data_IF_234594711035
#
_entry.id   IF_234594711035
#
_cell.length_a   1.000
_cell.length_b   1.000
_cell.length_c   1.000
_cell.angle_alpha   90.00
_cell.angle_beta   90.00
_cell.angle_gamma   90.00
#
_symmetry.space_group_name_H-M   'P 1'
#
loop_
_entity.id
_entity.type
_entity.pdbx_description
1 polymer ?
#
# COMPACT_ATOMS: atom_id res chain seq x y z
N UNK A 1 13.41 -16.95 -66.46
CA UNK A 1 12.05 -16.15 -65.97
C UNK A 1 12.32 -16.84 -64.64
N UNK A 2 12.77 -15.80 -63.76
CA UNK A 2 12.70 -16.47 -62.37
C UNK A 2 11.55 -15.37 -61.56
N UNK A 3 10.27 -15.45 -61.33
CA UNK A 3 9.82 -14.51 -60.46
C UNK A 3 10.27 -14.44 -58.74
N UNK A 4 10.79 -13.91 -58.50
CA UNK A 4 10.91 -13.20 -57.43
C UNK A 4 9.27 -13.30 -56.45
N UNK A 5 9.19 -13.62 -56.03
CA UNK A 5 7.98 -13.57 -54.80
C UNK A 5 8.47 -12.37 -53.87
N UNK A 6 7.93 -11.54 -53.87
CA UNK A 6 7.87 -9.99 -52.88
C UNK A 6 6.32 -10.41 -51.70
N UNK A 7 7.33 -10.95 -50.57
CA UNK A 7 6.26 -10.95 -49.56
C UNK A 7 6.01 -9.57 -48.95
N UNK A 8 4.73 -8.69 -49.09
CA UNK A 8 4.39 -7.93 -48.41
C UNK A 8 4.01 -8.13 -47.29
N UNK A 9 5.07 -7.80 -45.70
CA UNK A 9 4.26 -7.71 -44.45
C UNK A 9 3.33 -6.97 -44.63
N UNK A 10 2.09 -6.88 -44.70
CA UNK A 10 1.57 -6.48 -43.87
C UNK A 10 1.67 -5.90 -42.36
N UNK A 11 2.29 -5.12 -41.64
CA UNK A 11 2.40 -4.51 -40.42
C UNK A 11 1.05 -4.69 -39.31
N UNK A 12 0.57 -5.95 -39.16
CA UNK A 12 -0.55 -6.09 -38.13
C UNK A 12 0.34 -5.58 -36.76
N UNK A 13 -0.54 -4.75 -36.30
CA UNK A 13 0.08 -3.27 -34.77
C UNK A 13 -0.20 -4.56 -34.06
N UNK A 14 0.55 -5.17 -33.35
CA UNK A 14 0.36 -6.11 -31.75
C UNK A 14 -0.01 -4.63 -31.36
N UNK A 15 -1.25 -5.32 -30.69
CA UNK A 15 -1.94 -5.09 -29.80
C UNK A 15 -0.95 -4.63 -28.34
N UNK A 16 -0.57 -3.64 -27.72
CA UNK A 16 0.49 -3.32 -27.00
C UNK A 16 0.49 -4.06 -25.37
N UNK A 17 0.80 -5.16 -25.28
CA UNK A 17 0.65 -5.90 -23.95
C UNK A 17 0.44 -4.70 -22.79
N UNK A 18 0.20 -4.72 -21.88
CA UNK A 18 0.44 -4.47 -20.59
C UNK A 18 1.16 -4.72 -20.19
N UNK A 19 2.35 -3.81 -19.18
CA UNK A 19 3.21 -4.44 -18.02
C UNK A 19 2.56 -4.42 -16.67
N UNK A 20 2.23 -5.84 -16.26
CA UNK A 20 1.76 -6.12 -15.30
C UNK A 20 2.30 -5.99 -13.94
N UNK A 21 4.17 -6.44 -14.58
CA UNK A 21 5.00 -5.91 -14.00
C UNK A 21 5.13 -4.60 -12.63
N UNK A 22 5.15 -3.52 -13.68
CA UNK A 22 5.36 -2.08 -13.83
C UNK A 22 4.25 -1.57 -12.73
N UNK A 23 2.60 -2.39 -13.31
CA UNK A 23 0.94 -2.29 -12.63
C UNK A 23 1.58 -2.77 -10.95
N UNK A 24 2.04 -3.39 -10.93
CA UNK A 24 1.95 -4.79 -9.10
C UNK A 24 3.09 -3.91 -8.86
N UNK A 25 4.44 -2.67 -9.42
CA UNK A 25 4.89 -2.35 -8.22
C UNK A 25 4.41 -1.04 -7.78
N UNK A 26 4.05 -0.09 -9.01
CA UNK A 26 3.19 0.60 -8.14
C UNK A 26 1.91 0.87 -7.63
N UNK A 27 1.69 0.16 -7.62
CA UNK A 27 0.34 -0.65 -7.22
C UNK A 27 0.74 -1.16 -5.80
N UNK A 28 1.97 -1.31 -4.87
CA UNK A 28 2.65 -1.58 -3.76
C UNK A 28 3.11 -0.34 -3.76
N UNK A 29 3.82 0.61 -4.48
CA UNK A 29 4.01 1.62 -3.79
C UNK A 29 3.59 2.83 -3.74
N UNK A 30 1.91 2.92 -3.93
CA UNK A 30 0.39 3.62 -3.39
C UNK A 30 0.21 3.22 -1.74
N UNK A 31 0.83 1.63 -1.48
CA UNK A 31 0.12 1.56 -0.19
C UNK A 31 1.65 1.60 0.86
N UNK A 32 2.93 2.37 0.28
CA UNK A 32 3.58 3.22 0.89
C UNK A 32 3.19 4.53 0.99
N UNK A 33 2.99 5.12 -0.20
CA UNK A 33 2.24 6.81 -0.43
C UNK A 33 1.15 6.57 1.12
N UNK A 34 0.47 5.38 1.52
CA UNK A 34 -0.48 5.69 2.48
C UNK A 34 0.01 5.62 3.42
N UNK A 35 0.92 5.24 3.84
CA UNK A 35 1.59 4.93 5.37
C UNK A 35 1.76 6.19 6.24
N UNK A 36 0.90 5.99 7.58
CA UNK A 36 0.61 6.95 8.48
C UNK A 36 1.69 6.16 10.00
N UNK A 37 2.09 7.14 10.31
CA UNK A 37 3.41 6.94 11.95
C UNK A 37 4.73 7.22 11.12
N UNK A 38 5.84 7.08 11.91
CA UNK A 38 6.98 7.02 11.90
C UNK A 38 8.22 6.54 10.40
N UNK A 39 7.84 6.91 9.75
CA UNK A 39 8.60 6.29 8.16
C UNK A 39 9.97 5.58 8.38
N UNK A 40 9.95 4.78 7.90
CA UNK A 40 11.69 4.01 7.29
C UNK A 40 12.06 5.10 6.11
N UNK A 41 12.64 6.09 6.71
CA UNK A 41 13.03 7.00 5.70
C UNK A 41 14.27 6.46 4.87
N UNK A 42 14.90 5.53 5.26
CA UNK A 42 15.91 4.89 4.42
C UNK A 42 15.97 3.98 3.37
N UNK A 43 14.90 3.22 3.81
CA UNK A 43 14.03 1.62 2.87
C UNK A 43 13.07 2.26 2.42
N UNK A 44 12.25 3.52 2.50
CA UNK A 44 11.28 3.86 1.79
C UNK A 44 11.49 4.62 0.38
N UNK A 45 10.46 4.36 -1.21
CA UNK A 45 10.70 4.25 -1.78
C UNK A 45 10.07 6.07 -2.39
N UNK A 46 9.11 5.99 -1.75
CA UNK A 46 8.25 7.49 -1.96
C UNK A 46 8.92 8.87 -0.91
N UNK A 47 9.54 9.20 -2.04
CA UNK A 47 10.60 10.17 -1.13
C UNK A 47 9.97 11.63 -0.57
N UNK A 48 8.47 12.01 -1.06
CA UNK A 48 7.73 13.16 -0.52
C UNK A 48 7.00 12.85 0.82
N UNK A 49 7.00 11.76 0.84
CA UNK A 49 6.09 11.64 2.02
C UNK A 49 7.62 11.59 3.28
N UNK A 50 6.92 11.88 4.89
CA UNK A 50 7.62 12.32 5.87
C UNK A 50 6.54 11.82 7.04
N UNK A 51 7.35 11.64 8.47
CA UNK A 51 6.62 11.46 9.86
C UNK A 51 5.11 12.33 9.65
N UNK A 52 4.16 11.28 10.06
CA UNK A 52 2.68 11.68 10.43
C UNK A 52 2.18 10.96 11.68
N UNK A 53 1.46 11.76 12.10
CA UNK A 53 0.44 10.96 12.80
C UNK A 53 0.99 10.15 14.44
N UNK A 54 2.17 10.94 14.45
CA UNK A 54 2.62 10.42 15.82
C UNK A 54 2.72 10.78 17.18
N UNK A 55 0.80 11.45 17.34
CA UNK A 55 0.03 11.30 18.24
C UNK A 55 -1.12 10.75 18.48
N UNK A 56 -0.85 10.00 17.38
CA UNK A 56 -2.24 8.73 17.08
C UNK A 56 -2.64 7.80 18.47
N UNK A 57 -3.26 8.10 19.12
CA UNK A 57 -4.09 7.64 20.37
C UNK A 57 -3.44 8.04 21.61
N UNK A 58 -2.86 9.17 21.76
CA UNK A 58 -1.87 9.29 23.19
C UNK A 58 -2.83 10.21 24.19
N UNK A 59 -4.09 10.61 23.17
CA UNK A 59 -5.17 11.30 24.59
C UNK A 59 -5.71 10.41 24.99
N UNK A 60 -5.81 9.15 24.66
CA UNK A 60 -6.64 7.76 25.13
C UNK A 60 -5.58 6.81 26.09
N UNK A 61 -4.07 6.81 26.18
CA UNK A 61 -3.25 6.33 26.90
C UNK A 61 -2.83 5.08 26.03
N UNK A 62 -3.05 5.09 24.70
CA UNK A 62 -2.86 4.12 23.69
C UNK A 62 -1.57 4.67 22.56
N UNK A 63 -0.57 3.72 22.20
CA UNK A 63 0.10 4.06 20.85
C UNK A 63 -1.01 3.57 19.39
N UNK A 64 -1.30 4.15 18.87
CA UNK A 64 -1.89 3.72 17.33
C UNK A 64 -1.59 4.68 16.54
N UNK A 65 0.18 4.98 16.68
CA UNK A 65 1.06 5.45 15.23
C UNK A 65 1.32 4.35 14.67
N UNK A 66 1.05 4.05 13.05
CA UNK A 66 1.46 3.22 12.39
C UNK A 66 0.15 3.28 11.37
N UNK A 67 0.14 1.87 10.38
CA UNK A 67 -0.92 1.64 9.61
C UNK A 67 -1.10 2.47 8.43
N UNK A 68 -2.08 2.82 7.77
CA UNK A 68 -2.50 3.39 6.44
C UNK A 68 -3.71 4.33 6.29
N UNK A 69 -3.53 5.18 6.00
CA UNK A 69 -4.85 6.41 5.95
C UNK A 69 -4.92 5.94 4.77
N UNK A 70 -6.99 5.94 4.78
CA UNK A 70 -8.07 5.18 4.15
C UNK A 70 -8.07 6.04 2.37
N UNK A 71 -8.21 6.98 2.71
CA UNK A 71 -8.19 7.59 0.88
C UNK A 71 -7.39 9.01 0.48
N UNK A 72 -7.88 9.45 -0.21
CA UNK A 72 -7.04 11.11 -0.49
C UNK A 72 -7.17 12.07 1.31
N UNK A 73 -8.14 11.35 2.51
CA UNK A 73 -7.76 12.08 3.97
C UNK A 73 -6.45 11.63 4.88
N UNK A 74 -6.78 11.82 5.71
CA UNK A 74 -5.68 11.62 6.32
C UNK A 74 -6.37 10.18 7.89
N UNK A 75 -7.82 10.30 8.23
CA UNK A 75 -8.19 9.23 8.75
C UNK A 75 -7.46 7.69 8.85
N UNK A 76 -7.64 6.82 9.41
CA UNK A 76 -7.90 5.58 9.76
C UNK A 76 -8.74 4.63 10.04
N UNK A 77 -9.17 4.41 8.74
CA UNK A 77 -10.59 3.79 8.74
C UNK A 77 -10.35 2.12 9.08
N UNK A 78 -10.49 1.91 10.28
CA UNK A 78 -9.88 0.25 10.35
C UNK A 78 -10.66 -0.76 10.15
N UNK A 79 -11.89 -0.98 9.39
CA UNK A 79 -11.94 -2.00 8.47
C UNK A 79 -11.83 -1.87 6.94
N UNK A 80 -11.95 -0.70 6.44
CA UNK A 80 -11.14 -0.97 5.18
C UNK A 80 -10.07 -1.01 4.89
N UNK A 81 -9.42 -0.40 5.91
CA UNK A 81 -7.73 -1.10 5.65
C UNK A 81 -7.82 -2.72 6.52
N UNK A 82 -8.75 -3.51 7.41
CA UNK A 82 -8.23 -4.57 7.71
C UNK A 82 -8.60 -5.49 6.47
N UNK A 83 -10.20 -4.85 5.24
CA UNK A 83 -10.05 -5.56 4.18
C UNK A 83 -8.89 -5.49 3.14
N UNK A 84 -8.57 -4.52 2.56
CA UNK A 84 -7.77 -4.32 1.65
C UNK A 84 -6.07 -5.37 2.48
N UNK A 85 -5.81 -5.20 3.38
CA UNK A 85 -4.59 -5.83 4.06
C UNK A 85 -4.63 -7.52 3.80
N UNK A 86 -6.27 -7.80 4.08
CA UNK A 86 -6.42 -9.31 4.28
C UNK A 86 -6.44 -9.85 2.77
N UNK A 87 -6.71 -8.60 1.48
CA UNK A 87 -6.97 -8.91 0.28
C UNK A 87 -5.33 -8.93 -0.15
N UNK A 88 -4.42 -8.16 0.25
CA UNK A 88 -3.01 -7.94 -0.32
C UNK A 88 -2.53 -9.32 0.40
N UNK A 89 -2.93 -10.06 1.57
CA UNK A 89 -2.14 -11.33 2.16
C UNK A 89 -2.80 -12.72 1.52
N UNK A 90 -4.38 -12.01 0.98
CA UNK A 90 -4.74 -13.54 -0.14
C UNK A 90 -3.81 -13.36 -1.36
N UNK A 91 -3.84 -12.15 -2.07
CA UNK A 91 -3.23 -12.23 -3.33
C UNK A 91 -1.80 -12.88 -2.82
N UNK A 92 -0.86 -12.73 -1.95
CA UNK A 92 0.40 -12.89 -1.82
C UNK A 92 0.50 -14.82 -1.44
N UNK A 93 -0.57 -15.22 -1.20
CA UNK A 93 -0.68 -16.50 -1.00
C UNK A 93 -0.93 -17.11 -2.22
N UNK A 94 -1.87 -16.36 -2.83
CA UNK A 94 -3.08 -17.53 -4.52
C UNK A 94 -1.15 -17.14 -5.36
N UNK A 95 -1.13 -15.58 -5.76
CA UNK A 95 0.26 -15.67 -6.63
C UNK A 95 1.50 -15.59 -6.25
N UNK A 96 1.76 -16.22 -5.28
CA UNK A 96 3.24 -16.15 -4.68
C UNK A 96 4.27 -16.31 -5.71
N UNK A 97 4.40 -17.41 -6.05
CA UNK A 97 5.52 -17.64 -7.50
C UNK A 97 5.52 -16.32 -8.14
N UNK A 98 4.54 -15.90 -8.65
CA UNK A 98 4.53 -14.51 -10.11
C UNK A 98 5.12 -12.95 -9.05
N UNK A 99 4.81 -13.29 -7.82
CA UNK A 99 5.24 -11.83 -7.07
C UNK A 99 6.41 -12.42 -6.66
N UNK A 100 6.99 -13.76 -6.73
CA UNK A 100 8.55 -13.55 -6.37
C UNK A 100 9.22 -13.90 -7.59
N UNK A 101 8.68 -14.14 -8.86
CA UNK A 101 9.57 -14.04 -10.30
C UNK A 101 9.71 -12.91 -10.50
N UNK A 102 8.75 -11.52 -10.10
CA UNK A 102 8.59 -9.93 -10.44
C UNK A 102 9.67 -9.70 -9.30
N UNK A 103 10.35 -10.03 -8.03
CA UNK A 103 10.91 -9.47 -7.48
C UNK A 103 9.53 -8.57 -6.74
N UNK A 104 8.80 -8.58 -5.92
CA UNK A 104 7.55 -7.79 -5.81
C UNK A 104 7.54 -8.40 -4.05
N UNK A 105 7.42 -10.04 -3.74
CA UNK A 105 7.28 -10.56 -2.53
C UNK A 105 7.30 -9.65 -1.15
N UNK A 106 8.77 -9.36 -1.66
CA UNK A 106 9.03 -8.55 -0.14
C UNK A 106 8.44 -6.67 -0.11
N UNK A 107 8.28 -6.61 -1.14
CA UNK A 107 7.38 -5.11 -0.95
C UNK A 107 5.84 -5.57 -0.52
N UNK A 108 5.39 -6.71 -1.17
CA UNK A 108 3.97 -7.21 -0.55
C UNK A 108 3.80 -7.65 1.01
N UNK A 109 4.75 -8.01 1.45
CA UNK A 109 5.39 -8.68 2.93
C UNK A 109 5.17 -7.58 3.49
N UNK A 110 6.39 -6.49 3.08
CA UNK A 110 6.61 -5.30 3.98
C UNK A 110 4.79 -4.53 4.11
N UNK A 111 4.01 -4.39 3.38
CA UNK A 111 2.97 -3.72 3.02
C UNK A 111 1.83 -4.22 4.06
N UNK A 112 2.06 -5.60 3.99
CA UNK A 112 0.69 -6.21 4.76
C UNK A 112 1.54 -6.59 6.34
N UNK A 113 3.03 -6.44 6.50
CA UNK A 113 3.20 -6.03 7.82
C UNK A 113 2.43 -4.73 8.35
N UNK A 114 3.08 -3.35 7.84
CA UNK A 114 2.70 -2.26 8.35
C UNK A 114 1.31 -2.51 8.81
N UNK A 115 0.52 -2.96 8.00
CA UNK A 115 -1.03 -2.79 8.63
C UNK A 115 -1.10 -3.61 9.45
N UNK A 116 -0.87 -5.03 9.52
CA UNK A 116 -0.91 -5.77 10.71
C UNK A 116 -0.02 -5.73 12.03
N UNK A 117 0.86 -5.01 12.03
CA UNK A 117 1.55 -4.03 12.90
C UNK A 117 0.66 -3.26 13.77
N UNK A 118 0.47 -2.04 12.74
CA UNK A 118 -0.78 -1.68 12.96
C UNK A 118 -2.26 -1.95 13.83
N UNK A 119 -3.05 -2.82 13.46
CA UNK A 119 -3.90 -3.89 13.82
C UNK A 119 -3.75 -4.68 15.24
N UNK A 120 -2.06 -5.35 15.87
CA UNK A 120 -1.72 -5.62 17.04
C UNK A 120 -2.28 -4.34 18.08
N UNK A 121 -1.31 -3.26 17.47
CA UNK A 121 -1.47 -2.12 18.27
C UNK A 121 -3.21 -1.89 19.00
N UNK A 122 -3.58 -2.02 17.90
CA UNK A 122 -5.64 -1.52 17.95
C UNK A 122 -6.07 -2.48 18.61
N UNK A 123 -5.54 -3.26 19.05
CA UNK A 123 -6.17 -5.09 19.87
C UNK A 123 -5.27 -4.69 21.01
N UNK A 124 -5.33 -3.64 22.17
CA UNK A 124 -4.34 -3.31 23.10
C UNK A 124 -4.86 -4.76 23.84
N UNK A 125 -6.31 -5.25 24.41
CA UNK A 125 -6.34 -6.18 25.37
C UNK A 125 -7.73 -6.82 24.36
N UNK A 126 -7.69 -8.53 24.86
CA UNK A 126 -8.38 -9.05 24.41
C UNK A 126 -9.93 -8.98 23.86
N UNK A 127 -10.41 -7.87 24.55
CA UNK A 127 -12.39 -7.69 24.00
C UNK A 127 -12.02 -6.07 23.67
N UNK A 128 -10.99 -5.20 23.62
CA UNK A 128 -11.12 -3.83 22.91
C UNK A 128 -10.56 -4.03 21.82
N UNK A 129 -10.61 -3.31 20.81
CA UNK A 129 -10.26 -2.93 18.88
C UNK A 129 -10.83 -1.48 18.81
N UNK A 130 -9.57 -0.72 18.71
CA UNK A 130 -9.39 0.77 18.01
C UNK A 130 -9.84 0.88 16.42
N UNK A 131 -10.92 0.87 16.15
CA UNK A 131 -11.59 0.45 14.98
C UNK A 131 -11.16 1.76 14.19
N UNK A 132 -11.16 3.59 15.05
CA UNK A 132 -10.63 4.34 13.78
C UNK A 132 -9.76 5.15 14.50
N UNK A 133 -8.93 6.11 13.90
CA UNK A 133 -8.13 7.18 14.19
C UNK A 133 -8.34 8.22 13.47
N UNK A 134 -9.04 9.14 13.78
CA UNK A 134 -9.37 10.69 13.33
C UNK A 134 -7.47 11.52 13.42
N UNK A 135 -7.40 12.07 12.76
CA UNK A 135 -5.91 13.16 12.63
C UNK A 135 -6.76 13.87 13.80
N UNK A 136 -5.55 15.20 14.75
CA UNK A 136 -5.93 15.90 15.50
C UNK A 136 -6.01 17.05 14.83
N UNK A 137 -7.42 17.37 14.60
CA UNK A 137 -7.32 19.48 13.89
C UNK A 137 -6.44 20.24 14.82
N UNK A 138 -5.75 20.63 14.44
CA UNK A 138 -5.07 21.80 14.99
C UNK A 138 -6.66 22.83 15.00
N UNK A 139 -6.96 23.05 16.42
CA UNK A 139 -7.94 24.23 16.32
C UNK A 139 -7.21 25.16 16.89
N UNK A 140 -6.30 25.83 16.26
CA UNK A 140 -5.59 27.05 16.69
C UNK A 140 -5.17 27.67 15.36
N UNK A 141 -6.22 28.33 14.71
CA UNK A 141 -6.03 29.25 13.69
C UNK A 141 -7.43 29.69 12.87
N UNK A 142 -8.34 30.69 13.99
CA UNK A 142 -8.85 31.33 13.30
C UNK A 142 -9.49 32.47 14.48
N UNK A 143 -8.25 32.75 14.58
CA UNK A 143 -8.49 34.67 15.82
C UNK A 143 -7.53 35.36 14.82
#
# INVERSE_FOLDING_TARGET
MVMTLVLVHLGGSVPSSFNYGDALDKSLMFFEAQRSGKLPLQQQRIKWRGDSGLKDGIQQGVDLVGGYYDAGDHVKFGLPMAFSVTMLAWGAIEFSKEMADLNQMGHTLWAIKWGTDYFIKAHPQPNVLWGQVKPVQQLDSIH
#
